data_IF_976473091824
#
_entry.id   IF_976473091824
#
_cell.length_a   1.000
_cell.length_b   1.000
_cell.length_c   1.000
_cell.angle_alpha   90.00
_cell.angle_beta   90.00
_cell.angle_gamma   90.00
#
_symmetry.space_group_name_H-M   'P 1'
#
loop_
_entity.id
_entity.type
_entity.pdbx_description
1 polymer ?
#
# COMPACT_ATOMS: atom_id res chain seq x y z
N UNK A 1 9.82 7.85 -8.27
CA UNK A 1 10.01 6.65 -8.02
C UNK A 1 8.80 6.43 -8.66
N UNK A 2 8.84 4.53 -9.26
CA UNK A 2 7.98 3.93 -9.79
C UNK A 2 6.85 2.69 -8.37
N UNK A 3 5.92 3.41 -8.13
CA UNK A 3 4.71 2.43 -6.95
C UNK A 3 3.95 1.34 -7.62
N UNK A 4 4.14 0.46 -6.92
CA UNK A 4 2.74 -1.16 -7.31
C UNK A 4 2.29 -0.64 -5.86
N UNK A 5 0.80 0.05 -6.26
CA UNK A 5 -0.25 -0.32 -5.18
C UNK A 5 -1.01 -1.81 -5.41
N UNK A 6 -1.76 -2.49 -4.19
CA UNK A 6 -2.23 -3.91 -4.33
C UNK A 6 -3.18 -3.78 -3.09
N UNK A 7 -4.24 -3.93 -3.81
CA UNK A 7 -5.65 -4.20 -3.04
C UNK A 7 -6.79 -5.00 -3.83
N UNK A 8 -7.97 -5.15 -2.45
CA UNK A 8 -8.62 -5.95 -3.32
C UNK A 8 -9.78 -4.46 -4.13
N UNK A 9 -10.46 -4.74 -4.96
CA UNK A 9 -11.55 -3.80 -5.63
C UNK A 9 -12.96 -4.71 -6.43
N UNK A 10 -13.18 -5.60 -5.27
CA UNK A 10 -14.32 -6.43 -5.59
C UNK A 10 -15.40 -4.70 -5.66
N UNK A 11 -15.22 -4.15 -5.48
CA UNK A 11 -16.40 -2.52 -5.44
C UNK A 11 -15.01 -1.62 -5.36
N UNK A 12 -15.30 -0.25 -5.38
CA UNK A 12 -14.24 0.65 -6.00
C UNK A 12 -13.83 0.91 -4.63
N UNK A 13 -12.55 0.88 -4.60
CA UNK A 13 -11.34 0.64 -3.57
C UNK A 13 -10.98 2.22 -3.35
N UNK A 14 -11.74 3.49 -2.93
CA UNK A 14 -11.76 4.71 -2.53
C UNK A 14 -10.20 4.69 -1.93
N UNK A 15 -10.16 4.23 -0.89
CA UNK A 15 -8.77 4.54 -0.02
C UNK A 15 -7.51 4.19 -0.64
N UNK A 16 -7.40 3.17 -1.57
CA UNK A 16 -6.20 3.19 -2.73
C UNK A 16 -6.21 4.16 -3.75
N UNK A 17 -7.52 4.63 -4.24
CA UNK A 17 -7.30 5.43 -5.57
C UNK A 17 -6.80 6.86 -4.80
N UNK A 18 -7.67 6.97 -3.12
CA UNK A 18 -6.49 8.34 -2.71
C UNK A 18 -5.51 8.07 -2.81
N UNK A 19 -4.82 7.19 -1.87
CA UNK A 19 -3.56 6.48 -2.21
C UNK A 19 -2.34 7.21 -3.21
N UNK A 20 -3.06 6.43 -4.10
CA UNK A 20 -2.95 6.97 -5.23
C UNK A 20 -2.29 8.40 -5.92
N UNK A 21 -3.99 8.80 -5.90
CA UNK A 21 -3.82 10.16 -6.16
C UNK A 21 -2.98 10.96 -5.96
N UNK A 22 -2.55 11.19 -4.35
CA UNK A 22 -1.49 11.89 -3.58
C UNK A 22 -0.31 11.55 -3.65
N UNK A 23 0.26 10.32 -4.10
CA UNK A 23 1.55 9.95 -4.79
C UNK A 23 1.53 10.54 -6.05
N UNK A 24 0.63 9.87 -7.42
CA UNK A 24 0.89 10.96 -8.48
C UNK A 24 0.74 12.12 -8.42
N UNK A 25 0.05 13.19 -7.75
CA UNK A 25 0.83 14.27 -7.10
C UNK A 25 1.70 14.97 -6.84
N UNK A 26 2.16 13.89 -6.41
CA UNK A 26 4.01 14.20 -5.61
C UNK A 26 4.66 13.68 -6.57
N UNK A 27 4.44 13.29 -8.09
CA UNK A 27 5.78 13.13 -8.98
C UNK A 27 5.49 11.69 -8.94
N UNK A 28 5.27 10.87 -8.35
CA UNK A 28 5.83 9.41 -8.56
C UNK A 28 4.89 8.96 -10.25
N UNK A 29 5.34 7.53 -10.56
CA UNK A 29 4.77 6.88 -11.20
C UNK A 29 3.74 5.71 -10.42
N UNK A 30 2.45 5.70 -10.34
CA UNK A 30 1.50 4.73 -9.62
C UNK A 30 0.92 3.85 -10.41
N UNK A 31 1.12 2.63 -10.55
CA UNK A 31 0.18 1.81 -11.34
C UNK A 31 -1.01 0.85 -9.76
N UNK A 32 -1.99 0.61 -10.25
CA UNK A 32 -2.90 0.01 -9.67
C UNK A 32 -3.02 -1.38 -9.93
N UNK A 33 -2.75 -2.41 -8.93
CA UNK A 33 -2.60 -4.09 -9.03
C UNK A 33 -3.80 -4.74 -8.31
N UNK A 34 -5.14 -5.03 -8.84
CA UNK A 34 -6.16 -5.99 -8.14
C UNK A 34 -6.05 -7.29 -7.30
N UNK A 35 -6.24 -7.57 -6.37
CA UNK A 35 -5.93 -8.63 -5.70
C UNK A 35 -7.55 -9.18 -5.38
N UNK A 36 -8.29 -9.65 -5.91
CA UNK A 36 -9.46 -10.08 -5.54
C UNK A 36 -9.48 -11.69 -5.15
N UNK A 37 -8.86 -12.07 -5.43
CA UNK A 37 -8.36 -13.62 -5.16
C UNK A 37 -7.07 -14.42 -4.81
N UNK A 38 -6.93 -15.38 -3.87
CA UNK A 38 -5.86 -15.88 -3.67
C UNK A 38 -4.91 -16.78 -4.76
N UNK A 39 -5.97 -17.18 -5.48
CA UNK A 39 -4.66 -17.91 -6.84
C UNK A 39 -3.91 -16.69 -7.73
N UNK A 40 -4.15 -15.93 -7.44
CA UNK A 40 -3.78 -14.64 -8.30
C UNK A 40 -1.94 -14.58 -7.81
N UNK A 41 -1.76 -14.87 -6.60
CA UNK A 41 -0.43 -14.23 -5.86
C UNK A 41 0.50 -14.78 -6.60
N UNK A 42 0.77 -15.67 -7.08
CA UNK A 42 1.67 -16.08 -7.50
C UNK A 42 2.49 -15.03 -8.80
N UNK A 43 1.21 -14.95 -9.63
CA UNK A 43 1.33 -14.50 -11.27
C UNK A 43 1.95 -13.22 -10.82
N UNK A 44 0.85 -12.17 -9.43
CA UNK A 44 1.42 -10.94 -9.12
C UNK A 44 2.04 -10.85 -8.89
N UNK A 45 2.96 -11.57 -7.82
CA UNK A 45 4.07 -11.73 -7.12
C UNK A 45 5.50 -11.70 -8.17
N UNK A 46 5.22 -12.17 -9.35
CA UNK A 46 6.49 -12.68 -10.46
C UNK A 46 6.38 -11.68 -11.32
N UNK A 47 5.25 -10.84 -11.62
CA UNK A 47 5.06 -9.81 -12.50
C UNK A 47 5.66 -8.37 -12.08
N UNK A 48 5.05 -8.56 -10.33
CA UNK A 48 5.80 -6.78 -9.54
C UNK A 48 7.50 -7.10 -9.53
N UNK A 49 7.71 -8.31 -9.03
CA UNK A 49 9.05 -8.64 -8.93
C UNK A 49 9.88 -8.44 -10.43
N UNK A 50 9.29 -8.80 -11.78
CA UNK A 50 10.06 -9.01 -12.27
C UNK A 50 10.05 -7.30 -13.08
N UNK A 51 9.61 -6.26 -12.73
CA UNK A 51 8.86 -4.98 -13.14
C UNK A 51 9.65 -3.97 -12.00
N UNK A 52 10.16 -4.69 -10.98
CA UNK A 52 11.10 -3.91 -10.25
C UNK A 52 10.64 -2.80 -10.02
N UNK A 53 9.71 -2.56 -8.97
CA UNK A 53 9.15 -1.44 -8.98
C UNK A 53 10.28 -0.68 -7.48
N UNK A 54 10.07 0.82 -6.70
CA UNK A 54 10.76 1.15 -6.04
C UNK A 54 9.88 0.53 -4.60
N UNK A 55 8.64 0.77 -4.62
CA UNK A 55 7.41 0.35 -3.68
C UNK A 55 6.47 -0.38 -4.48
N UNK A 56 6.27 -1.30 -2.76
CA UNK A 56 4.82 -1.72 -2.76
C UNK A 56 4.39 -1.34 -1.97
N UNK A 57 2.91 -0.59 -2.26
CA UNK A 57 1.97 -0.75 -1.40
C UNK A 57 0.73 -1.58 -0.85
N UNK A 58 0.76 -2.49 -0.03
CA UNK A 58 -0.57 -2.90 0.49
C UNK A 58 -1.44 -2.62 0.77
N UNK A 59 -2.63 -2.93 0.54
CA UNK A 59 -4.03 -1.85 1.17
C UNK A 59 -4.65 -3.36 1.79
N UNK A 60 -4.89 -3.44 3.19
CA UNK A 60 -4.81 -4.81 3.70
C UNK A 60 -6.28 -3.43 4.34
N UNK A 61 -7.38 -4.07 4.11
CA UNK A 61 -8.33 -3.54 4.70
C UNK A 61 -9.26 -4.22 5.60
N UNK A 62 -9.54 -5.58 5.16
CA UNK A 62 -10.19 -6.59 5.71
C UNK A 62 -9.19 -7.65 6.11
N UNK A 63 -9.52 -7.58 7.77
CA UNK A 63 -8.81 -9.16 8.43
C UNK A 63 -8.94 -10.61 8.20
N UNK A 64 -9.65 -11.03 7.31
CA UNK A 64 -10.02 -12.34 6.80
C UNK A 64 -9.23 -12.76 6.08
N UNK A 65 -8.72 -11.37 5.16
CA UNK A 65 -7.89 -11.52 4.01
C UNK A 65 -6.45 -11.11 4.28
N UNK A 66 -5.65 -10.83 5.54
CA UNK A 66 -4.68 -10.75 5.71
C UNK A 66 -3.58 -11.10 5.28
N UNK A 67 -4.09 -12.73 5.99
CA UNK A 67 -2.93 -13.79 5.59
C UNK A 67 -2.43 -13.80 4.30
N UNK A 68 -3.56 -13.73 3.26
CA UNK A 68 -3.54 -13.78 1.59
C UNK A 68 -2.32 -12.42 1.21
N UNK A 69 -2.71 -11.28 1.62
CA UNK A 69 -1.73 -10.18 1.38
C UNK A 69 -0.18 -10.72 2.16
N UNK A 70 -0.14 -11.09 3.29
CA UNK A 70 0.93 -11.39 3.94
C UNK A 70 1.73 -12.37 2.93
N UNK A 71 1.29 -13.20 2.77
CA UNK A 71 1.62 -14.61 1.69
C UNK A 71 1.96 -13.55 0.21
N UNK A 72 1.27 -13.15 -0.20
CA UNK A 72 2.00 -12.22 -1.56
C UNK A 72 3.21 -11.33 -1.16
N UNK A 73 3.29 -10.58 0.10
CA UNK A 73 4.64 -10.10 0.51
C UNK A 73 5.76 -11.12 0.34
N UNK A 74 5.51 -12.53 1.10
CA UNK A 74 6.29 -13.03 1.01
C UNK A 74 6.63 -13.01 -0.43
N UNK A 75 6.09 -13.78 -1.31
CA UNK A 75 6.10 -14.23 -2.55
C UNK A 75 6.94 -13.24 -3.20
N UNK A 76 6.93 -12.03 -3.10
CA UNK A 76 7.42 -10.84 -3.22
C UNK A 76 8.84 -10.87 -3.08
N UNK A 77 9.40 -11.12 -2.03
CA UNK A 77 10.67 -11.75 -1.31
C UNK A 77 11.39 -12.90 -2.17
N UNK A 78 10.51 -13.74 -2.26
CA UNK A 78 10.88 -15.13 -2.94
C UNK A 78 11.78 -15.12 -4.16
N UNK A 79 10.33 -13.92 -5.05
CA UNK A 79 10.94 -13.95 -6.24
C UNK A 79 11.71 -12.91 -6.83
N UNK A 80 12.65 -11.88 -5.41
CA UNK A 80 13.64 -11.55 -5.96
C UNK A 80 13.26 -10.26 -5.95
N UNK A 81 12.37 -9.61 -5.28
CA UNK A 81 11.32 -8.15 -5.19
C UNK A 81 12.53 -7.85 -3.42
N UNK A 82 13.67 -6.21 -4.12
CA UNK A 82 14.27 -5.95 -3.67
C UNK A 82 13.87 -4.64 -2.63
N UNK A 83 12.67 -4.02 -3.55
CA UNK A 83 12.30 -2.36 -2.89
C UNK A 83 11.47 -2.82 -1.93
N UNK A 84 11.10 -1.63 -1.64
CA UNK A 84 9.92 -1.39 -0.19
C UNK A 84 8.97 -1.47 -0.17
N UNK A 85 8.18 -2.15 0.84
CA UNK A 85 7.00 -3.16 0.61
C UNK A 85 6.54 -2.96 2.49
N UNK A 86 5.75 -1.76 2.31
CA UNK A 86 4.61 -0.91 3.06
C UNK A 86 2.81 -1.59 2.91
N UNK A 87 2.35 -1.70 4.47
CA UNK A 87 0.72 -2.27 4.15
C UNK A 87 0.45 -0.45 4.44
N UNK A 88 -0.46 -0.43 4.26
CA UNK A 88 -1.87 -0.21 5.19
C UNK A 88 -3.44 -0.10 4.93
N UNK A 89 -4.26 0.82 5.86
CA UNK A 89 -5.44 0.14 6.02
C UNK A 89 -5.87 -0.10 7.71
N UNK A 90 -7.17 -0.73 7.38
CA UNK A 90 -7.25 -0.50 9.16
C UNK A 90 -6.83 -1.84 9.46
N UNK A 91 -6.36 -2.82 9.15
CA UNK A 91 -6.06 -4.27 9.57
C UNK A 91 -4.45 -3.77 10.10
N UNK A 92 -3.92 -3.64 9.24
CA UNK A 92 -2.34 -3.30 9.57
C UNK A 92 -1.96 -2.28 11.02
N UNK A 93 -2.62 -0.55 11.03
CA UNK A 93 -3.21 -0.02 11.86
C UNK A 93 -3.21 -0.43 13.37
N UNK A 94 -3.97 -1.68 13.42
CA UNK A 94 -4.98 -2.76 14.61
C UNK A 94 -3.99 -3.73 15.20
N UNK A 95 -3.50 -4.05 13.94
CA UNK A 95 -2.48 -5.63 14.47
C UNK A 95 -1.11 -5.59 13.61
N UNK A 96 -0.27 -4.26 14.35
CA UNK A 96 0.90 -4.09 14.04
C UNK A 96 1.88 -5.36 13.78
N UNK A 97 2.00 -5.90 14.80
CA UNK A 97 2.95 -7.38 15.29
C UNK A 97 2.76 -8.41 14.17
N UNK A 98 0.86 -8.62 14.10
CA UNK A 98 1.14 -9.41 12.85
C UNK A 98 1.32 -9.15 11.58
N UNK A 99 1.53 -7.80 11.49
CA UNK A 99 2.05 -7.48 9.97
C UNK A 99 3.12 -7.24 9.90
N UNK A 100 4.21 -7.24 10.61
CA UNK A 100 5.28 -6.85 10.69
C UNK A 100 6.21 -7.77 11.02
N UNK A 101 5.58 -8.81 11.59
CA UNK A 101 6.40 -10.02 12.31
C UNK A 101 7.23 -10.09 11.26
N UNK A 102 8.72 -11.00 11.88
CA UNK A 102 9.81 -11.32 11.26
C UNK A 102 9.56 -12.22 10.20
N UNK A 103 9.89 -12.31 8.81
CA UNK A 103 9.63 -12.96 7.82
C UNK A 103 8.41 -12.85 6.95
N UNK A 104 7.76 -12.06 7.24
CA UNK A 104 6.06 -11.26 6.84
C UNK A 104 6.89 -10.78 5.17
N UNK A 105 7.92 -10.27 5.01
CA UNK A 105 8.50 -9.73 4.09
C UNK A 105 7.62 -7.81 3.74
N UNK A 106 7.01 -7.33 4.79
CA UNK A 106 6.89 -5.94 4.93
C UNK A 106 7.62 -5.10 5.87
N UNK A 107 7.84 -4.43 5.33
CA UNK A 107 9.09 -3.53 5.47
C UNK A 107 8.60 -2.33 6.97
N UNK A 108 7.46 -1.76 6.08
CA UNK A 108 6.56 -0.70 7.14
C UNK A 108 5.25 -1.14 7.33
N UNK A 109 4.42 0.28 7.94
CA UNK A 109 3.13 0.03 8.29
C UNK A 109 2.64 1.66 7.54
N UNK A 110 1.87 1.90 6.98
CA UNK A 110 1.07 3.50 7.14
C UNK A 110 -0.15 3.07 8.00
N UNK A 111 -0.01 4.18 9.34
CA UNK A 111 -1.50 4.30 10.45
C UNK A 111 -1.95 5.31 9.83
N UNK A 112 -3.29 5.07 10.11
CA UNK A 112 -4.75 5.44 10.08
C UNK A 112 -4.71 6.32 8.82
N UNK A 113 -5.21 7.50 8.49
CA UNK A 113 -5.18 8.13 7.25
C UNK A 113 -3.83 8.35 6.67
N UNK A 114 -3.21 7.57 5.70
CA UNK A 114 -2.32 7.79 4.92
C UNK A 114 -1.32 8.53 4.02
N UNK A 115 -2.37 9.36 3.61
CA UNK A 115 -2.22 10.35 2.52
C UNK A 115 -0.89 10.94 2.59
N UNK A 116 -0.53 11.56 3.85
CA UNK A 116 0.32 12.53 3.52
C UNK A 116 1.49 11.84 4.03
N UNK A 117 1.59 10.43 5.05
CA UNK A 117 2.30 9.82 5.21
C UNK A 117 3.25 8.95 4.48
N UNK A 118 1.95 8.48 3.31
CA UNK A 118 2.60 7.92 2.33
C UNK A 118 3.58 8.45 1.39
N UNK A 119 3.26 10.38 0.84
CA UNK A 119 3.95 10.97 0.60
C UNK A 119 5.37 11.18 0.96
N UNK A 120 5.31 11.47 2.52
CA UNK A 120 6.73 11.59 3.30
C UNK A 120 7.92 10.56 3.47
N UNK A 121 6.88 9.03 3.04
CA UNK A 121 7.92 8.27 3.01
C UNK A 121 8.17 7.42 1.61
N UNK A 122 7.53 8.16 0.52
CA UNK A 122 8.23 7.89 -0.86
C UNK A 122 9.22 9.13 -0.59
N UNK A 123 8.83 10.15 -0.36
CA UNK A 123 9.74 11.10 -0.31
C UNK A 123 11.61 10.83 0.20
N UNK A 124 11.18 10.38 1.37
CA UNK A 124 12.44 9.73 2.09
C UNK A 124 13.15 8.41 1.27
N UNK A 125 12.21 7.73 1.10
CA UNK A 125 12.93 6.68 -0.04
C UNK A 125 14.13 6.97 -1.03
N UNK A 126 12.92 8.31 -1.95
CA UNK A 126 13.44 8.88 -3.28
C UNK A 126 14.89 9.35 -3.06
N UNK A 127 14.94 9.96 -1.41
CA UNK A 127 16.68 11.06 -1.17
C UNK A 127 17.15 9.67 -0.36
N UNK A 128 17.14 8.89 0.41
CA UNK A 128 17.56 7.28 0.50
C UNK A 128 17.90 8.04 2.27
N UNK A 129 17.07 8.89 2.82
CA UNK A 129 17.18 9.34 3.92
C UNK A 129 16.39 8.20 5.30
N UNK A 130 16.92 8.16 6.03
CA UNK A 130 16.05 7.54 7.65
C UNK A 130 14.87 7.72 7.53
N UNK A 131 14.09 6.53 8.03
CA UNK A 131 12.84 6.64 8.38
C UNK A 131 12.18 7.16 8.99
N UNK A 132 12.41 7.33 10.49
CA UNK A 132 12.37 7.24 11.49
C UNK A 132 11.43 8.57 12.47
N UNK A 133 11.57 9.67 11.08
CA UNK A 133 11.16 10.99 11.01
C UNK A 133 9.96 10.68 10.42
N UNK A 134 9.42 9.94 9.57
CA UNK A 134 8.16 9.79 9.26
C UNK A 134 7.14 9.67 10.34
N UNK A 135 6.24 10.76 10.01
CA UNK A 135 5.21 10.58 11.12
C UNK A 135 4.03 9.65 10.55
N UNK A 136 3.29 9.29 11.63
CA UNK A 136 2.51 7.95 11.61
C UNK A 136 3.12 6.93 10.91
N UNK A 137 4.18 6.21 10.47
CA UNK A 137 4.63 5.16 9.97
C UNK A 137 5.05 3.95 11.33
N UNK A 138 5.10 3.19 11.09
CA UNK A 138 5.68 1.91 11.91
C UNK A 138 6.82 1.16 11.05
N UNK A 139 7.72 0.80 11.57
CA UNK A 139 8.85 -0.09 11.02
C UNK A 139 8.89 -1.21 11.95
N UNK A 140 9.06 -2.71 10.88
CA UNK A 140 10.01 -3.97 11.80
C UNK A 140 11.14 -3.35 11.93
N UNK A 141 11.51 -3.55 12.92
CA UNK A 141 12.92 -3.32 14.03
C UNK A 141 13.72 -4.89 14.52
N UNK A 142 15.04 -4.54 15.06
CA UNK A 142 15.66 -6.45 15.44
C UNK A 142 14.85 -6.74 16.62
N UNK A 143 14.39 -5.52 17.25
CA UNK A 143 13.50 -6.00 19.03
C UNK A 143 12.18 -6.07 18.70
N UNK A 144 11.62 -5.82 17.86
CA UNK A 144 10.37 -5.73 17.31
C UNK A 144 9.60 -4.87 16.31
N UNK A 145 8.26 -4.44 16.47
CA UNK A 145 7.87 -3.04 15.75
C UNK A 145 8.48 -1.71 16.46
N UNK A 146 8.70 -1.08 15.66
CA UNK A 146 8.91 0.68 16.32
C UNK A 146 7.95 1.38 15.80
N UNK A 147 7.37 2.50 16.57
CA UNK A 147 6.69 3.23 15.92
C UNK A 147 7.22 4.51 16.17
N UNK A 148 6.60 5.46 15.38
CA UNK A 148 7.32 6.47 14.91
C UNK A 148 6.09 7.46 15.66
N UNK A 149 6.20 8.94 15.60
CA UNK A 149 5.47 9.99 16.16
C UNK A 149 4.02 9.77 15.48
N UNK A 150 3.02 9.89 15.97
CA UNK A 150 1.66 9.36 15.69
C UNK A 150 1.63 11.13 14.83
N UNK A 151 0.73 10.95 13.61
CA UNK A 151 0.53 12.19 12.85
C UNK A 151 -1.10 13.17 13.48
N UNK A 152 -1.12 13.72 13.65
CA UNK A 152 -2.34 14.44 14.28
C UNK A 152 -3.44 14.40 12.93
N UNK A 153 -4.90 14.30 13.23
CA UNK A 153 -5.84 14.15 12.79
C UNK A 153 -5.66 15.47 11.01
N UNK A 154 -5.77 14.77 10.43
CA UNK A 154 -5.08 15.47 9.22
C UNK A 154 -6.29 16.84 8.57
N UNK A 155 -5.32 17.71 8.01
CA UNK A 155 -5.51 18.62 7.35
C UNK A 155 -6.91 18.36 6.63
N UNK A 156 -8.02 19.70 6.22
CA UNK A 156 -8.65 19.25 5.54
C UNK A 156 -9.09 18.59 4.57
N UNK A 157 -10.10 17.91 4.83
CA UNK A 157 -10.24 16.45 3.26
C UNK A 157 -10.53 17.34 2.03
N UNK A 158 -10.62 18.70 1.98
CA UNK A 158 -10.49 19.50 0.83
C UNK A 158 -9.26 19.90 0.26
N UNK A 159 -8.38 19.40 1.05
CA UNK A 159 -6.86 19.79 0.88
C UNK A 159 -6.57 18.29 -0.39
N UNK A 160 -7.30 17.51 -0.46
CA UNK A 160 -7.08 15.79 -0.68
C UNK A 160 -7.30 16.17 -2.20
N UNK A 161 -6.68 15.34 -3.08
CA UNK A 161 -6.93 15.64 -4.21
C UNK A 161 -8.28 14.33 -4.77
N UNK A 162 -8.92 14.19 -5.82
CA UNK A 162 -10.04 13.17 -5.88
C UNK A 162 -9.40 12.08 -6.10
N UNK A 163 -9.68 10.74 -5.53
CA UNK A 163 -8.92 9.37 -5.56
C UNK A 163 -9.36 9.53 -7.22
N UNK A 164 -8.27 8.62 -7.36
CA UNK A 164 -8.10 8.17 -8.75
C UNK A 164 -8.62 6.95 -9.43
N UNK A 165 -9.60 7.04 -10.26
CA UNK A 165 -10.66 6.04 -10.65
C UNK A 165 -9.92 5.29 -11.56
N UNK A 166 -9.58 3.52 -11.26
CA UNK A 166 -8.38 3.23 -11.65
C UNK A 166 -9.32 1.93 -12.54
N UNK A 167 -10.18 1.58 -12.29
CA UNK A 167 -11.60 0.68 -12.48
C UNK A 167 -11.97 0.98 -14.08
N UNK A 168 -11.89 0.27 -14.84
CA UNK A 168 -12.78 0.51 -15.99
C UNK A 168 -14.59 0.28 -16.11
N UNK A 169 -15.11 1.31 -16.13
CA UNK A 169 -16.33 0.75 -16.22
C UNK A 169 -17.18 -0.61 -16.77
N UNK A 170 -17.70 -1.12 -15.82
CA UNK A 170 -18.68 -1.93 -16.86
C UNK A 170 -20.22 -1.65 -17.62
N UNK A 171 -20.89 -2.29 -18.20
CA UNK A 171 -21.79 -1.74 -18.83
C UNK A 171 -22.88 -2.80 -18.20
N UNK A 172 -23.80 -1.89 -17.63
CA UNK A 172 -24.80 -2.77 -17.35
C UNK A 172 -26.32 -2.41 -18.49
N UNK A 173 -26.89 -2.99 -18.75
CA UNK A 173 -27.87 -2.44 -19.89
C UNK A 173 -27.51 -1.61 -20.78
N UNK A 174 -26.44 -1.62 -21.13
CA UNK A 174 -25.62 -0.13 -22.00
C UNK A 174 -25.13 0.75 -21.40
N UNK A 175 -25.30 1.17 -20.21
CA UNK A 175 -25.06 2.33 -19.47
C UNK A 175 -23.71 1.83 -18.47
N UNK A 176 -22.74 2.37 -18.87
CA UNK A 176 -21.57 2.36 -17.64
C UNK A 176 -21.65 2.95 -16.69
N UNK A 177 -20.99 1.73 -15.84
CA UNK A 177 -21.24 2.20 -14.07
C UNK A 177 -19.87 1.61 -13.37
N UNK A 178 -19.56 1.84 -12.45
CA UNK A 178 -18.06 1.11 -11.89
C UNK A 178 -19.08 0.77 -10.33
N UNK A 179 -19.22 -0.68 -10.22
CA UNK A 179 -19.47 -0.94 -9.13
C UNK A 179 -19.01 -0.64 -8.45
#
# INVERSE_FOLDING_TARGET
MRVVLVGADFEENLGLGMIAAVAQGAGHEVRVVPFNDSGSRGRIAREIAHDSPDVVGLSMQFQHRSHEFLSLARLLRREGFRGHVTAGGQFPTLALSAVLGRGHGVDSVVLHDGEETFVELLGKLERREPLDSVRGLALAGPEGVRKNPGRGLGTSLDSLPFPIRYRQPARHAGVPFVP
#
